data_IF_140891610205
#
_entry.id   IF_140891610205
#
_cell.length_a   1.000
_cell.length_b   1.000
_cell.length_c   1.000
_cell.angle_alpha   90.00
_cell.angle_beta   90.00
_cell.angle_gamma   90.00
#
_symmetry.space_group_name_H-M   'P 1'
#
loop_
_entity.id
_entity.type
_entity.pdbx_description
1 polymer ?
#
# COMPACT_ATOMS: atom_id res chain seq x y z
N UNK A 1 -13.40 -0.44 -14.62
CA UNK A 1 -12.37 -1.11 -13.50
C UNK A 1 -12.71 -1.30 -12.08
N UNK A 2 -12.27 -1.80 -11.44
CA UNK A 2 -12.88 -2.80 -10.06
C UNK A 2 -11.98 -2.02 -8.88
N UNK A 3 -12.92 -1.46 -8.26
CA UNK A 3 -13.27 -1.22 -7.29
C UNK A 3 -13.22 -2.16 -5.85
N UNK A 4 -11.97 -2.15 -5.02
CA UNK A 4 -11.74 -3.02 -3.76
C UNK A 4 -12.18 -2.50 -3.07
N UNK A 5 -12.97 -2.36 -1.63
CA UNK A 5 -13.26 -2.52 -0.51
C UNK A 5 -12.85 -3.74 0.65
N UNK A 6 -13.09 -3.88 1.42
CA UNK A 6 -12.57 -4.60 3.21
C UNK A 6 -13.33 -5.99 2.63
N UNK A 7 -14.20 -5.97 2.38
CA UNK A 7 -15.13 -7.51 1.89
C UNK A 7 -15.61 -7.93 0.83
N UNK A 8 -15.42 -7.21 -0.44
CA UNK A 8 -15.69 -7.31 -1.90
C UNK A 8 -15.00 -6.46 -2.52
N UNK A 9 -14.99 -6.68 -3.73
CA UNK A 9 -14.85 -6.04 -5.25
C UNK A 9 -16.05 -6.43 -6.12
N UNK A 10 -16.22 -4.92 -6.48
CA UNK A 10 -17.29 -4.43 -7.92
C UNK A 10 -16.51 -4.10 -8.89
N UNK A 11 -16.84 -4.25 -10.21
CA UNK A 11 -17.22 -3.92 -11.57
C UNK A 11 -17.53 -2.42 -11.53
N UNK A 12 -17.02 -1.27 -12.05
CA UNK A 12 -17.90 -0.25 -11.93
C UNK A 12 -17.21 0.91 -13.54
N UNK A 13 -17.28 1.72 -13.69
CA UNK A 13 -17.14 2.46 -15.01
C UNK A 13 -16.34 3.73 -14.42
N UNK A 14 -15.35 4.26 -14.98
CA UNK A 14 -14.25 5.33 -14.83
C UNK A 14 -14.31 6.26 -15.93
N UNK A 15 -14.65 7.60 -15.73
CA UNK A 15 -14.35 8.26 -16.86
C UNK A 15 -12.86 8.93 -16.68
N UNK A 16 -12.14 8.87 -18.11
CA UNK A 16 -11.18 8.85 -18.51
C UNK A 16 -11.04 9.58 -19.39
N UNK A 17 -9.88 10.72 -19.82
CA UNK A 17 -9.54 11.43 -20.87
C UNK A 17 -8.36 10.86 -21.55
N UNK A 18 -7.93 11.30 -23.07
CA UNK A 18 -6.49 10.89 -23.39
C UNK A 18 -5.67 12.31 -23.18
N UNK A 19 -4.70 11.66 -22.48
CA UNK A 19 -3.41 12.77 -22.09
C UNK A 19 -3.27 13.31 -23.22
N UNK A 20 -3.15 14.47 -23.38
CA UNK A 20 -2.86 15.42 -24.63
C UNK A 20 -1.02 15.45 -25.10
N UNK A 21 -0.11 15.14 -23.83
CA UNK A 21 1.03 15.66 -23.76
C UNK A 21 1.67 14.02 -24.13
N UNK A 22 0.78 12.81 -24.31
CA UNK A 22 1.78 11.54 -24.04
C UNK A 22 1.22 11.54 -25.48
N UNK A 23 2.05 10.57 -25.88
CA UNK A 23 1.95 9.88 -27.63
C UNK A 23 1.25 8.97 -27.35
N UNK A 24 0.15 8.95 -28.75
CA UNK A 24 -0.87 8.36 -28.63
C UNK A 24 -0.94 6.59 -28.72
N UNK A 25 0.24 6.13 -29.06
CA UNK A 25 0.68 4.88 -29.20
C UNK A 25 0.63 4.31 -27.69
N UNK A 26 0.98 4.91 -26.91
CA UNK A 26 0.69 4.83 -25.30
C UNK A 26 -0.54 4.48 -24.43
N UNK A 27 -1.60 4.87 -25.25
CA UNK A 27 -3.16 4.75 -24.70
C UNK A 27 -3.14 5.14 -22.92
N UNK A 28 -2.26 6.53 -22.93
CA UNK A 28 -2.38 7.01 -21.51
C UNK A 28 -3.83 7.84 -21.16
N UNK A 29 -4.36 7.81 -19.95
CA UNK A 29 -5.36 8.71 -19.44
C UNK A 29 -5.33 8.95 -18.35
N UNK A 30 -5.94 10.02 -18.57
CA UNK A 30 -5.76 10.91 -16.95
C UNK A 30 -7.14 10.43 -16.71
N UNK A 31 -7.90 9.78 -15.34
CA UNK A 31 -8.68 9.28 -14.73
C UNK A 31 -9.08 10.29 -13.46
N UNK A 32 -10.23 10.42 -13.27
CA UNK A 32 -10.70 11.84 -11.50
C UNK A 32 -9.63 10.92 -10.54
N UNK A 33 -9.38 11.76 -9.57
CA UNK A 33 -8.81 11.36 -8.12
C UNK A 33 -9.31 10.54 -7.25
N UNK A 34 -11.57 10.63 -7.49
CA UNK A 34 -12.11 9.96 -6.15
C UNK A 34 -11.79 10.22 -4.79
N UNK A 35 -11.38 10.80 -4.49
CA UNK A 35 -10.68 11.47 -3.37
C UNK A 35 -11.78 11.32 -2.52
N UNK A 36 -12.99 12.41 -3.22
CA UNK A 36 -14.28 13.12 -2.34
C UNK A 36 -15.52 12.06 -1.90
N UNK A 37 -15.08 10.61 -3.00
CA UNK A 37 -15.75 9.45 -2.68
C UNK A 37 -15.22 8.55 -1.94
N UNK A 38 -14.29 8.78 -1.14
CA UNK A 38 -13.09 7.89 -0.50
C UNK A 38 -12.67 7.02 -1.09
N UNK A 39 -12.14 7.30 -2.31
CA UNK A 39 -11.95 6.13 -2.96
C UNK A 39 -10.13 6.66 -3.49
N UNK A 40 -9.27 5.44 -3.97
CA UNK A 40 -8.01 5.86 -4.59
C UNK A 40 -7.81 5.33 -5.54
N UNK A 41 -7.93 6.12 -7.36
CA UNK A 41 -7.41 5.85 -8.17
C UNK A 41 -6.18 5.23 -8.70
N UNK A 42 -5.67 4.21 -8.47
CA UNK A 42 -4.31 3.51 -8.63
C UNK A 42 -3.54 3.15 -10.13
N UNK A 43 -4.61 3.52 -10.91
CA UNK A 43 -4.19 3.41 -12.92
C UNK A 43 -5.44 2.93 -13.73
N UNK A 44 -6.44 4.10 -12.98
CA UNK A 44 -7.89 3.87 -13.62
C UNK A 44 -8.73 2.28 -13.84
N UNK A 45 -7.47 1.36 -13.69
CA UNK A 45 -8.03 -0.29 -13.90
C UNK A 45 -8.39 -0.41 -12.60
N UNK A 46 -7.62 -0.01 -11.50
CA UNK A 46 -7.52 -0.53 -10.38
C UNK A 46 -8.06 0.50 -9.49
N UNK A 47 -9.42 0.61 -8.48
CA UNK A 47 -9.54 1.39 -7.71
C UNK A 47 -9.65 1.09 -6.38
N UNK A 48 -9.01 1.40 -5.20
CA UNK A 48 -9.13 0.91 -3.68
C UNK A 48 -10.16 2.39 -2.62
N UNK A 49 -10.75 1.46 -1.89
CA UNK A 49 -11.67 2.41 -0.77
C UNK A 49 -10.13 2.84 0.17
N UNK A 50 -10.20 4.13 0.37
CA UNK A 50 -9.53 4.63 1.36
C UNK A 50 -9.74 3.90 3.13
N UNK A 51 -10.74 3.19 2.83
CA UNK A 51 -11.76 2.29 4.49
C UNK A 51 -10.80 1.34 3.86
N UNK A 52 -10.10 0.73 3.35
CA UNK A 52 -9.76 -0.69 2.88
C UNK A 52 -8.10 -0.31 3.29
N UNK A 53 -7.24 0.97 2.36
CA UNK A 53 -6.06 1.61 2.38
C UNK A 53 -5.71 1.82 4.26
N UNK A 54 -6.29 2.76 4.68
CA UNK A 54 -6.54 2.99 6.10
C UNK A 54 -6.53 1.73 6.80
N UNK A 55 -7.31 0.78 6.88
CA UNK A 55 -7.56 -0.07 7.56
C UNK A 55 -6.34 -1.03 7.36
N UNK A 56 -5.22 -1.15 6.70
CA UNK A 56 -3.75 -1.70 6.69
C UNK A 56 -3.28 -0.71 7.39
N UNK A 57 -2.91 0.92 7.03
CA UNK A 57 -2.49 1.60 8.14
C UNK A 57 -2.68 1.16 9.34
N UNK A 58 -3.47 1.15 9.89
CA UNK A 58 -3.79 1.11 11.31
C UNK A 58 -3.62 -0.58 11.72
N UNK A 59 -3.45 -1.41 11.26
CA UNK A 59 -2.90 -2.59 12.02
C UNK A 59 -1.15 -2.87 11.47
N UNK A 60 -1.09 -1.97 10.50
CA UNK A 60 0.42 -1.93 10.00
C UNK A 60 1.56 -1.30 11.59
N UNK A 61 0.55 0.12 11.59
CA UNK A 61 1.06 1.16 12.60
C UNK A 61 0.39 0.24 14.29
N UNK A 62 -0.60 -0.32 14.57
CA UNK A 62 -0.75 -0.92 15.81
C UNK A 62 0.16 -1.85 16.26
N UNK A 63 -0.26 -2.81 15.07
CA UNK A 63 0.14 -4.13 15.54
C UNK A 63 0.78 -4.94 14.40
N UNK A 64 2.00 -3.94 13.72
CA UNK A 64 3.17 -3.96 13.09
C UNK A 64 2.48 -5.49 11.98
N UNK A 65 1.28 -5.45 11.18
CA UNK A 65 0.84 -6.50 10.52
C UNK A 65 1.90 -6.20 9.10
N UNK A 66 2.27 -7.51 8.61
CA UNK A 66 2.97 -7.07 7.46
C UNK A 66 2.19 -7.52 6.47
N UNK A 67 2.66 -6.89 5.06
CA UNK A 67 1.71 -7.38 4.22
C UNK A 67 1.21 -8.76 3.37
N UNK A 68 2.01 -9.24 3.26
CA UNK A 68 1.25 -10.37 3.28
C UNK A 68 0.11 -11.13 4.22
N UNK A 69 0.25 -11.06 5.60
CA UNK A 69 -0.83 -11.02 6.69
C UNK A 69 -2.02 -10.32 6.39
N UNK A 70 -1.60 -9.12 5.91
CA UNK A 70 -3.10 -8.40 5.77
C UNK A 70 -3.83 -8.80 4.92
N UNK A 71 -3.08 -9.19 3.65
CA UNK A 71 -3.82 -9.83 2.06
C UNK A 71 -4.43 -11.21 2.31
N UNK A 72 -3.94 -11.93 3.48
CA UNK A 72 -4.05 -13.12 3.60
C UNK A 72 -5.58 -13.33 4.31
N UNK A 73 -5.66 -12.42 5.24
CA UNK A 73 -6.68 -11.95 6.06
C UNK A 73 -8.23 -11.91 4.89
N UNK A 74 -7.81 -10.49 4.55
CA UNK A 74 -8.65 -10.13 3.07
C UNK A 74 -8.78 -10.70 2.44
N UNK A 75 -8.08 -12.09 1.68
CA UNK A 75 -8.11 -12.76 0.94
C UNK A 75 -9.09 -14.08 1.41
N UNK A 76 -9.10 -14.27 2.53
CA UNK A 76 -10.27 -15.36 3.52
C UNK A 76 -11.47 -14.31 3.63
N UNK A 77 -11.44 -13.37 3.98
CA UNK A 77 -12.86 -12.68 4.21
C UNK A 77 -13.65 -12.65 3.17
N UNK A 78 -12.99 -12.22 1.68
CA UNK A 78 -13.50 -12.17 0.43
C UNK A 78 -14.30 -13.62 0.10
N UNK A 79 -13.43 -14.78 0.22
CA UNK A 79 -14.08 -15.94 0.03
C UNK A 79 -15.29 -16.22 0.89
N UNK A 80 -15.28 -15.58 2.22
CA UNK A 80 -16.42 -15.66 3.72
C UNK A 80 -17.48 -15.15 3.37
N UNK A 81 -17.33 -13.80 2.03
CA UNK A 81 -18.43 -12.75 1.99
C UNK A 81 -18.45 -13.19 0.27
N UNK A 82 -18.27 -14.55 -0.56
CA UNK A 82 -18.66 -14.35 -1.34
C UNK A 82 -18.58 -13.78 -2.59
N UNK A 83 -17.46 -12.75 -2.08
CA UNK A 83 -16.60 -11.48 -3.63
C UNK A 83 -16.95 -12.25 -4.70
N UNK A 84 -17.39 -11.44 -5.79
CA UNK A 84 -17.42 -11.92 -7.07
C UNK A 84 -15.76 -11.67 -7.62
N UNK A 85 -14.78 -11.17 -7.20
CA UNK A 85 -13.88 -10.69 -7.78
C UNK A 85 -12.91 -11.39 -6.29
N UNK A 86 -11.52 -12.16 -6.63
CA UNK A 86 -10.74 -12.02 -5.20
C UNK A 86 -9.97 -11.29 -4.90
N UNK A 87 -9.57 -11.15 -3.78
CA UNK A 87 -8.61 -10.19 -3.62
C UNK A 87 -7.37 -10.23 -4.69
N UNK A 88 -7.43 -8.95 -4.63
CA UNK A 88 -5.40 -8.98 -5.27
C UNK A 88 -4.30 -9.45 -4.47
N UNK A 89 -3.25 -9.57 -4.91
CA UNK A 89 -1.84 -10.15 -4.61
C UNK A 89 -1.04 -9.10 -4.17
N UNK A 90 -0.47 -9.58 -3.18
CA UNK A 90 0.63 -8.77 -2.14
C UNK A 90 1.47 -7.42 -2.97
N UNK A 91 2.02 -8.27 -3.72
CA UNK A 91 2.87 -7.20 -4.64
C UNK A 91 1.94 -5.72 -5.35
N UNK A 92 0.69 -6.25 -5.60
CA UNK A 92 -0.37 -5.30 -6.11
C UNK A 92 -0.50 -3.99 -5.10
N UNK A 93 -1.21 -5.02 -3.79
CA UNK A 93 -1.37 -4.52 -2.82
C UNK A 93 -0.69 -3.20 -1.94
N UNK A 94 0.94 -3.91 -2.27
CA UNK A 94 1.76 -2.74 -1.57
C UNK A 94 1.99 -1.61 -2.76
N UNK A 95 1.84 -1.85 -4.40
CA UNK A 95 2.25 -1.03 -5.12
C UNK A 95 0.66 0.37 -5.00
N UNK A 96 -0.40 -0.18 -4.93
CA UNK A 96 -1.63 0.39 -4.09
C UNK A 96 -0.82 1.71 -3.26
N UNK A 97 -0.78 0.33 -2.05
CA UNK A 97 -0.86 1.36 -0.69
C UNK A 97 0.02 2.15 -0.79
N UNK A 98 1.40 2.14 -1.14
CA UNK A 98 2.80 2.95 -1.03
C UNK A 98 2.17 4.07 -2.15
N UNK A 99 1.46 4.05 -3.21
CA UNK A 99 1.09 4.85 -4.06
C UNK A 99 -0.16 5.91 -3.10
N UNK A 100 -0.71 5.38 -2.68
CA UNK A 100 -2.27 5.95 -1.51
C UNK A 100 -1.23 6.60 -0.40
N UNK A 101 -0.51 6.67 0.08
CA UNK A 101 0.37 6.95 1.21
C UNK A 101 1.41 8.01 0.61
N UNK A 102 1.90 8.26 -0.85
CA UNK A 102 2.18 9.38 -1.34
C UNK A 102 1.62 10.32 -1.40
N UNK A 103 0.02 10.16 -1.75
CA UNK A 103 -0.84 11.51 -2.16
C UNK A 103 -1.27 11.93 -0.52
N UNK A 104 -0.93 10.62 0.57
CA UNK A 104 -1.17 11.61 1.97
C UNK A 104 0.30 12.11 1.84
N UNK A 105 -0.22 13.50 2.27
CA UNK A 105 1.18 14.27 2.86
C UNK A 105 1.62 14.14 4.02
N UNK A 106 2.12 12.98 4.31
CA UNK A 106 2.63 11.79 5.61
C UNK A 106 4.02 13.21 5.85
N UNK A 107 4.21 13.80 5.15
CA UNK A 107 5.93 14.69 5.12
C UNK A 107 6.41 14.58 6.36
N UNK A 108 5.67 14.71 7.40
CA UNK A 108 5.92 15.15 9.04
C UNK A 108 5.74 13.82 9.80
N UNK A 109 5.30 12.40 8.96
CA UNK A 109 4.56 11.79 10.10
C UNK A 109 5.77 10.71 10.71
N UNK A 110 6.80 10.62 9.53
CA UNK A 110 7.80 9.66 9.64
C UNK A 110 9.46 10.69 9.80
N UNK A 111 9.52 12.32 10.21
CA UNK A 111 10.49 12.65 9.90
C UNK A 111 11.52 12.49 10.87
N UNK A 112 12.43 12.15 10.35
CA UNK A 112 13.85 11.89 11.09
C UNK A 112 14.46 12.91 11.63
N UNK A 113 14.59 13.20 13.19
CA UNK A 113 14.95 14.28 13.59
C UNK A 113 16.33 14.68 13.09
N UNK A 114 17.27 13.95 12.87
CA UNK A 114 18.80 14.50 11.63
C UNK A 114 18.31 14.15 10.31
N UNK A 115 17.75 13.77 9.45
CA UNK A 115 17.51 14.00 8.48
C UNK A 115 16.24 14.61 7.82
N UNK A 116 15.32 15.00 8.38
CA UNK A 116 14.35 15.80 7.89
C UNK A 116 12.92 14.57 7.94
N UNK A 117 12.20 15.49 6.93
CA UNK A 117 10.59 14.78 6.25
C UNK A 117 11.04 13.70 5.03
N UNK A 118 10.53 12.67 5.09
CA UNK A 118 11.18 11.87 3.82
C UNK A 118 12.43 11.01 3.91
N UNK A 119 12.83 10.33 4.95
CA UNK A 119 13.91 9.06 4.75
C UNK A 119 13.75 8.36 3.74
N UNK A 120 14.95 8.30 3.14
CA UNK A 120 15.02 7.18 2.10
C UNK A 120 15.22 6.29 2.53
N UNK A 121 14.99 5.42 4.34
CA UNK A 121 14.41 4.61 4.81
C UNK A 121 13.69 4.32 6.27
N UNK A 122 12.22 4.33 5.87
CA UNK A 122 11.17 4.06 6.94
C UNK A 122 11.13 2.94 7.63
N UNK A 123 11.89 2.61 8.73
CA UNK A 123 11.91 1.86 9.85
C UNK A 123 10.40 1.81 10.23
N UNK A 124 9.42 1.54 10.41
CA UNK A 124 8.43 1.29 11.31
C UNK A 124 8.80 0.07 12.19
N UNK A 125 8.59 0.37 13.79
CA UNK A 125 9.27 -0.36 14.36
C UNK A 125 8.21 -1.44 14.74
N UNK A 126 8.68 -2.62 14.40
CA UNK A 126 7.34 -3.99 14.56
C UNK A 126 8.50 -4.93 14.05
N UNK A 127 8.99 -5.51 15.43
CA UNK A 127 10.27 -6.52 15.20
C UNK A 127 9.67 -7.66 14.71
N UNK A 128 9.85 -7.77 13.30
CA UNK A 128 9.77 -9.45 12.84
C UNK A 128 10.93 -9.38 11.67
N UNK A 129 12.23 -9.74 12.06
CA UNK A 129 13.39 -9.16 10.95
C UNK A 129 13.56 -10.90 10.84
N UNK A 130 12.71 -11.60 10.23
CA UNK A 130 12.83 -13.14 9.76
C UNK A 130 13.83 -12.98 8.31
N UNK A 131 15.60 -13.25 8.41
CA UNK A 131 16.18 -12.98 7.44
C UNK A 131 16.56 -14.35 7.01
N UNK A 132 16.14 -14.98 5.92
CA UNK A 132 16.98 -16.57 5.45
C UNK A 132 18.24 -16.31 5.61
N UNK A 133 19.00 -17.86 6.16
CA UNK A 133 20.22 -18.30 7.16
C UNK A 133 21.42 -17.73 6.01
N UNK A 134 20.83 -18.23 5.17
CA UNK A 134 22.32 -17.31 3.36
C UNK A 134 22.92 -16.32 3.82
N UNK A 135 21.78 -15.38 4.24
CA UNK A 135 22.39 -13.55 4.50
C UNK A 135 22.37 -13.34 5.69
N UNK A 136 22.93 -14.53 6.68
CA UNK A 136 23.05 -13.71 7.97
C UNK A 136 24.77 -14.10 7.68
N UNK A 137 25.63 -12.81 7.64
CA UNK A 137 27.05 -12.44 7.27
C UNK A 137 27.52 -12.17 9.05
N UNK A 138 28.22 -12.51 9.12
CA UNK A 138 29.58 -12.71 10.76
C UNK A 138 29.35 -11.03 10.89
N UNK A 139 29.52 -9.83 10.03
CA UNK A 139 29.28 -8.98 10.41
C UNK A 139 28.10 -7.84 11.00
N UNK A 140 26.96 -9.05 10.74
CA UNK A 140 25.71 -8.44 11.21
C UNK A 140 25.82 -8.11 12.74
N UNK A 141 25.86 -7.28 13.71
CA UNK A 141 25.42 -7.37 15.19
C UNK A 141 24.22 -6.23 15.46
N UNK A 142 23.51 -6.69 16.60
CA UNK A 142 22.47 -5.85 16.91
C UNK A 142 22.79 -4.73 17.30
N UNK A 143 22.01 -3.51 16.78
CA UNK A 143 22.15 -2.05 17.30
C UNK A 143 22.09 -1.80 18.27
N UNK A 144 22.16 -2.60 19.64
CA UNK A 144 21.91 -2.27 20.70
C UNK A 144 22.81 -2.48 21.61
N UNK A 145 23.94 -1.70 21.23
CA UNK A 145 25.38 -1.20 21.98
C UNK A 145 25.74 -0.24 22.53
N UNK A 146 24.81 0.59 23.82
CA UNK A 146 24.92 1.57 24.32
C UNK A 146 26.09 1.71 24.52
N UNK A 147 27.19 2.88 24.05
CA UNK A 147 27.71 2.97 25.00
C UNK A 147 28.54 3.82 26.03
N UNK A 148 28.91 3.24 27.03
CA UNK A 148 29.07 4.05 28.80
C UNK A 148 29.81 5.48 28.73
#
# INVERSE_FOLDING_TARGET
CTVYDLLDASRHEVEVIKCESCPARFEQFAGPDLGSLGLYNSNNHRILTHRLLNGFSSSFTRIATPFSAYVEVRAREYSESRSPIPFMSVEVFMNCWFGFVRLQHNAHAFACALCGPDPKVIIADGISAGFDLKNVRASLRPPTVVDD
#
